data_IF_553816241413
#
_entry.id   IF_553816241413
#
_cell.length_a   1.000
_cell.length_b   1.000
_cell.length_c   1.000
_cell.angle_alpha   90.00
_cell.angle_beta   90.00
_cell.angle_gamma   90.00
#
_symmetry.space_group_name_H-M   'P 1'
#
loop_
_entity.id
_entity.type
_entity.pdbx_description
1 polymer ?
#
# COMPACT_ATOMS: atom_id res chain seq x y z
N UNK A 1 5.62 34.35 31.47
CA UNK A 1 4.39 34.20 30.06
C UNK A 1 3.57 35.54 30.55
N UNK A 2 3.00 36.41 29.72
CA UNK A 2 2.00 37.44 29.97
C UNK A 2 0.81 36.88 29.69
N UNK A 3 0.24 37.47 31.26
CA UNK A 3 -1.36 36.88 31.34
C UNK A 3 -2.12 37.78 30.21
N UNK A 4 -2.03 38.64 29.47
CA UNK A 4 -2.72 38.99 28.31
C UNK A 4 -2.59 37.87 27.28
N UNK A 5 -1.72 37.37 27.02
CA UNK A 5 -1.45 36.59 25.69
C UNK A 5 -1.81 34.92 26.19
N UNK A 6 -2.12 34.62 27.32
CA UNK A 6 -2.68 33.63 27.57
C UNK A 6 -4.21 33.90 27.64
N UNK A 7 -4.58 34.89 27.87
CA UNK A 7 -6.15 35.19 27.52
C UNK A 7 -6.62 35.20 26.19
N UNK A 8 -5.65 35.63 25.55
CA UNK A 8 -5.49 35.73 23.45
C UNK A 8 -6.01 34.55 23.10
N UNK A 9 -4.87 33.85 23.60
CA UNK A 9 -5.04 32.12 23.22
C UNK A 9 -6.38 31.24 23.68
N UNK A 10 -6.34 31.40 25.30
CA UNK A 10 -7.86 31.06 25.30
C UNK A 10 -9.31 31.70 24.21
N UNK A 11 -9.02 32.30 24.14
CA UNK A 11 -10.20 32.94 23.35
C UNK A 11 -10.25 32.98 22.40
N UNK A 12 -9.33 32.79 21.61
CA UNK A 12 -8.82 32.20 20.33
C UNK A 12 -9.42 30.61 19.75
N UNK A 13 -8.51 29.83 20.93
CA UNK A 13 -9.04 28.65 21.07
C UNK A 13 -10.80 28.30 21.28
N UNK A 14 -11.28 29.22 21.83
CA UNK A 14 -12.54 28.70 22.13
C UNK A 14 -13.90 29.45 20.30
N UNK A 15 -13.16 30.09 19.97
CA UNK A 15 -13.83 31.00 18.48
C UNK A 15 -13.64 29.80 17.67
N UNK A 16 -12.52 29.44 17.25
CA UNK A 16 -11.99 28.00 16.73
C UNK A 16 -12.73 26.66 16.66
N UNK A 17 -13.01 26.46 17.86
CA UNK A 17 -13.54 25.38 18.88
C UNK A 17 -15.28 25.31 18.12
N UNK A 18 -15.88 26.69 18.07
CA UNK A 18 -17.07 26.82 18.09
C UNK A 18 -17.31 27.14 16.43
N UNK A 19 -16.16 27.44 15.45
CA UNK A 19 -16.58 27.64 14.08
C UNK A 19 -16.00 25.74 13.57
N UNK A 20 -15.54 25.22 13.98
CA UNK A 20 -15.77 23.63 14.18
C UNK A 20 -16.70 23.07 14.22
N UNK A 21 -17.42 23.17 15.36
CA UNK A 21 -18.55 22.66 15.38
C UNK A 21 -19.90 23.52 14.89
N UNK A 22 -19.59 24.67 14.18
CA UNK A 22 -20.84 25.11 13.58
C UNK A 22 -20.95 24.43 11.96
N UNK A 23 -19.35 24.52 11.19
CA UNK A 23 -19.48 23.24 10.19
C UNK A 23 -19.83 22.39 10.25
N UNK A 24 -19.30 21.67 11.56
CA UNK A 24 -19.81 20.12 11.06
C UNK A 24 -21.44 19.98 11.33
N UNK A 25 -21.89 21.00 12.10
CA UNK A 25 -23.42 20.87 12.34
C UNK A 25 -23.96 21.38 10.61
N UNK A 26 -23.37 22.27 10.11
CA UNK A 26 -23.53 22.42 8.60
C UNK A 26 -23.65 21.43 7.57
N UNK A 27 -22.38 20.58 7.45
CA UNK A 27 -21.90 19.39 6.57
C UNK A 27 -23.26 18.32 7.16
N UNK A 28 -23.06 17.78 8.18
CA UNK A 28 -24.55 16.77 8.99
C UNK A 28 -25.65 17.56 8.41
N UNK A 29 -26.28 18.68 9.01
CA UNK A 29 -27.47 19.13 8.12
C UNK A 29 -27.56 18.89 6.40
N UNK A 30 -26.79 19.18 5.77
CA UNK A 30 -26.63 19.43 4.29
C UNK A 30 -27.13 17.64 4.22
N UNK A 31 -25.83 16.80 4.42
CA UNK A 31 -26.01 14.95 4.89
C UNK A 31 -26.76 14.74 4.98
N UNK A 32 -27.64 14.68 5.95
CA UNK A 32 -29.52 14.71 6.13
C UNK A 32 -30.28 14.74 5.24
N UNK A 33 -30.11 16.37 4.35
CA UNK A 33 -31.47 16.72 3.60
C UNK A 33 -31.00 15.78 2.44
N UNK A 34 -29.23 15.77 2.22
CA UNK A 34 -29.37 14.68 0.86
C UNK A 34 -29.49 13.12 1.11
N UNK A 35 -29.48 12.68 2.19
CA UNK A 35 -29.97 11.29 2.17
C UNK A 35 -31.63 11.15 1.94
N UNK A 36 -31.97 12.14 2.83
CA UNK A 36 -33.43 12.30 2.88
C UNK A 36 -34.08 12.44 1.36
N UNK A 37 -33.98 13.21 0.62
CA UNK A 37 -33.73 12.88 -1.64
C UNK A 37 -33.69 11.99 -1.86
N UNK A 38 -32.61 11.14 -1.21
CA UNK A 38 -32.38 9.64 -2.07
C UNK A 38 -32.64 8.16 -1.76
N UNK A 39 -33.47 8.37 -0.11
CA UNK A 39 -33.65 6.81 0.35
C UNK A 39 -35.15 6.77 -0.12
N UNK A 40 -35.45 5.79 -1.29
CA UNK A 40 -37.14 5.73 -1.50
C UNK A 40 -36.69 3.95 -1.39
N UNK A 41 -35.78 3.56 -1.25
CA UNK A 41 -35.63 1.96 -0.74
C UNK A 41 -35.04 1.55 0.44
N UNK A 42 -35.45 0.93 1.14
CA UNK A 42 -34.85 0.68 2.59
C UNK A 42 -33.95 -0.52 2.78
N UNK A 43 -32.09 0.61 2.68
CA UNK A 43 -31.30 -0.72 2.89
C UNK A 43 -30.76 -0.07 4.15
N UNK A 44 -29.98 -1.41 5.03
CA UNK A 44 -29.92 -1.09 6.23
C UNK A 44 -29.31 0.29 6.59
N UNK A 45 -29.74 0.84 8.00
CA UNK A 45 -29.07 2.19 8.58
C UNK A 45 -28.46 1.83 9.04
N UNK A 46 -27.93 0.91 9.40
CA UNK A 46 -25.92 0.71 10.54
C UNK A 46 -24.90 0.78 9.56
N UNK A 47 -25.04 0.33 8.40
CA UNK A 47 -23.92 -0.14 7.82
C UNK A 47 -23.61 1.43 6.99
N UNK A 48 -24.69 2.08 6.30
CA UNK A 48 -24.43 2.87 5.18
C UNK A 48 -24.33 4.32 6.47
N UNK A 49 -24.31 4.43 7.97
CA UNK A 49 -24.02 5.38 8.88
C UNK A 49 -22.57 5.19 9.23
N UNK A 50 -21.73 4.15 9.37
CA UNK A 50 -20.58 3.49 9.44
C UNK A 50 -19.30 4.20 8.60
N UNK A 51 -20.31 3.82 6.62
CA UNK A 51 -19.62 4.78 6.09
C UNK A 51 -19.75 5.57 5.63
N UNK A 52 -20.79 6.73 5.99
CA UNK A 52 -20.87 8.24 5.43
C UNK A 52 -19.85 8.56 6.93
N UNK A 53 -19.42 8.01 8.18
CA UNK A 53 -18.90 8.56 9.03
C UNK A 53 -17.70 8.78 8.58
N UNK A 54 -16.89 7.20 8.02
CA UNK A 54 -15.62 7.05 7.71
C UNK A 54 -15.45 8.23 6.71
N UNK A 55 -16.40 8.56 5.30
CA UNK A 55 -16.02 9.50 4.29
C UNK A 55 -15.96 10.92 5.24
N UNK A 56 -16.99 10.94 5.71
CA UNK A 56 -16.80 12.35 6.48
C UNK A 56 -15.36 12.79 7.61
N UNK A 57 -15.35 11.95 7.95
CA UNK A 57 -13.92 11.60 9.11
C UNK A 57 -12.48 11.97 8.73
N UNK A 58 -12.70 11.27 7.21
CA UNK A 58 -11.93 11.59 6.13
C UNK A 58 -11.89 13.21 5.30
N UNK A 59 -12.85 13.58 5.00
CA UNK A 59 -12.91 14.97 4.37
C UNK A 59 -12.85 16.25 5.45
N UNK A 60 -12.93 16.00 6.75
CA UNK A 60 -12.96 17.08 7.71
C UNK A 60 -11.47 17.12 8.42
N UNK A 61 -10.71 15.86 8.31
CA UNK A 61 -9.51 16.23 9.00
C UNK A 61 -8.60 15.93 7.96
N UNK A 62 -8.78 15.89 6.78
CA UNK A 62 -7.84 15.80 6.02
C UNK A 62 -7.93 16.41 4.53
N UNK A 63 -8.86 17.23 4.39
CA UNK A 63 -8.83 18.62 3.79
C UNK A 63 -9.01 18.10 2.34
N UNK A 64 -9.76 16.69 1.83
CA UNK A 64 -9.47 16.46 0.50
C UNK A 64 -10.67 16.93 -0.08
N UNK A 65 -10.60 18.04 -1.33
CA UNK A 65 -11.75 18.24 -2.25
C UNK A 65 -11.30 17.33 -3.35
N UNK A 66 -12.08 16.44 -2.78
CA UNK A 66 -12.85 14.95 -4.39
C UNK A 66 -13.41 15.94 -5.44
N UNK A 67 -12.87 17.06 -5.84
CA UNK A 67 -13.61 18.21 -6.82
C UNK A 67 -13.17 17.56 -8.47
N UNK A 68 -14.33 17.00 -8.86
CA UNK A 68 -15.07 17.03 -10.24
C UNK A 68 -14.19 17.56 -11.53
N UNK A 69 -13.79 16.76 -12.26
CA UNK A 69 -13.06 17.79 -13.48
C UNK A 69 -14.48 18.02 -14.33
N UNK A 70 -14.83 19.02 -14.35
CA UNK A 70 -15.88 19.57 -15.48
C UNK A 70 -15.21 19.79 -16.67
N UNK A 71 -15.51 18.98 -17.86
CA UNK A 71 -14.91 19.07 -19.11
C UNK A 71 -15.91 20.16 -19.89
N UNK A 72 -15.29 21.14 -20.39
CA UNK A 72 -16.30 22.18 -20.89
C UNK A 72 -16.47 21.63 -22.30
N UNK A 73 -18.15 22.11 -22.44
CA UNK A 73 -18.62 21.66 -23.98
C UNK A 73 -18.63 23.02 -24.31
N UNK A 74 -17.94 23.45 -25.33
CA UNK A 74 -18.15 24.46 -26.11
C UNK A 74 -19.13 24.22 -27.55
N UNK A 75 -20.00 25.00 -27.95
CA UNK A 75 -20.56 24.60 -28.96
C UNK A 75 -19.78 25.15 -29.78
N UNK A 76 -19.90 24.53 -31.24
CA UNK A 76 -19.44 25.25 -32.73
C UNK A 76 -20.57 24.65 -33.71
N UNK A 77 -21.39 25.05 -33.94
CA UNK A 77 -21.92 24.60 -35.11
C UNK A 77 -21.12 25.11 -36.55
N UNK A 78 -20.68 24.23 -37.44
CA UNK A 78 -20.92 24.84 -38.99
C UNK A 78 -20.93 23.51 -39.67
N UNK A 79 -21.81 23.83 -40.59
CA UNK A 79 -22.83 23.10 -41.95
C UNK A 79 -21.49 22.60 -42.82
N UNK A 80 -21.82 21.31 -43.32
CA UNK A 80 -21.08 20.83 -44.15
C UNK A 80 -21.22 21.27 -45.62
N UNK A 81 -19.19 21.14 -46.24
CA UNK A 81 -19.48 21.35 -47.70
C UNK A 81 -18.70 20.08 -48.09
N UNK A 82 -19.58 19.86 -49.26
CA UNK A 82 -19.05 18.60 -50.21
C UNK A 82 -18.13 18.91 -50.67
N UNK A 83 -16.68 18.14 -50.70
CA UNK A 83 -15.99 17.86 -51.57
C UNK A 83 -15.25 16.80 -52.00
N UNK A 84 -16.13 15.88 -52.93
CA UNK A 84 -15.31 14.64 -53.34
C UNK A 84 -13.95 14.80 -54.05
N UNK A 85 -13.02 14.69 -53.49
CA UNK A 85 -12.06 14.25 -54.53
C UNK A 85 -11.41 12.53 -54.26
N UNK A 86 -11.16 12.08 -55.11
CA UNK A 86 -10.83 10.42 -55.41
C UNK A 86 -9.15 10.59 -55.07
N UNK A 87 -8.74 9.89 -53.71
CA UNK A 87 -6.99 9.87 -54.04
C UNK A 87 -7.08 8.39 -53.86
N UNK A 88 -6.44 7.80 -55.03
CA UNK A 88 -5.89 6.44 -54.66
C UNK A 88 -5.56 6.21 -53.56
N UNK A 89 -6.08 5.08 -53.11
CA UNK A 89 -5.37 4.15 -52.03
C UNK A 89 -4.09 3.62 -52.73
N UNK A 90 -2.71 3.59 -52.17
CA UNK A 90 -1.67 2.92 -52.06
C UNK A 90 -2.23 1.69 -51.80
N UNK A 91 -2.08 0.37 -51.97
CA UNK A 91 -2.04 -0.70 -52.01
C UNK A 91 -0.60 -1.34 -51.26
N UNK A 92 -0.15 -1.33 -50.49
CA UNK A 92 1.06 -2.13 -49.50
C UNK A 92 1.11 -1.56 -48.03
N UNK A 93 0.04 -1.36 -47.43
CA UNK A 93 0.28 -1.83 -45.60
C UNK A 93 0.44 -2.89 -45.20
N UNK A 94 1.84 -3.79 -45.53
CA UNK A 94 2.41 -4.60 -44.49
C UNK A 94 2.20 -3.98 -42.79
N UNK A 95 1.28 -4.18 -41.89
CA UNK A 95 1.48 -3.79 -41.05
C UNK A 95 2.34 -4.72 -40.53
N UNK A 96 3.96 -4.72 -39.91
CA UNK A 96 4.92 -5.11 -39.25
C UNK A 96 4.20 -5.36 -37.99
N UNK A 97 3.63 -6.51 -37.94
CA UNK A 97 3.17 -6.84 -36.68
C UNK A 97 4.40 -6.83 -35.48
N UNK A 98 4.49 -6.30 -34.65
CA UNK A 98 5.47 -5.99 -33.85
C UNK A 98 6.02 -7.28 -32.93
N UNK A 99 6.62 -7.25 -32.17
CA UNK A 99 7.33 -8.83 -31.85
C UNK A 99 6.15 -9.42 -30.96
N UNK A 100 5.85 -10.56 -31.40
CA UNK A 100 4.55 -11.24 -30.74
C UNK A 100 5.23 -11.09 -29.19
N UNK A 101 5.15 -10.83 -28.27
CA UNK A 101 5.06 -10.86 -26.71
C UNK A 101 5.21 -12.33 -26.38
N UNK A 102 5.65 -13.40 -26.35
CA UNK A 102 5.91 -15.32 -26.50
C UNK A 102 4.88 -14.88 -25.03
N UNK A 103 3.67 -15.83 -24.92
CA UNK A 103 3.04 -16.20 -23.37
C UNK A 103 4.13 -16.30 -22.56
N UNK A 104 4.40 -16.37 -21.64
CA UNK A 104 5.34 -16.49 -20.30
C UNK A 104 4.46 -17.83 -19.60
N UNK A 105 5.07 -18.73 -19.46
CA UNK A 105 4.68 -19.83 -19.02
C UNK A 105 4.82 -19.70 -17.52
N UNK A 106 3.52 -20.03 -16.51
CA UNK A 106 3.65 -19.71 -15.49
C UNK A 106 4.65 -20.65 -14.62
N UNK A 107 5.43 -20.13 -14.09
CA UNK A 107 6.79 -20.91 -13.35
C UNK A 107 6.07 -20.59 -11.89
N UNK A 108 5.95 -21.46 -10.83
CA UNK A 108 5.58 -21.71 -9.25
C UNK A 108 7.27 -20.82 -8.37
N UNK A 109 6.36 -19.66 -7.54
CA UNK A 109 7.32 -19.29 -6.82
C UNK A 109 8.40 -20.42 -6.12
N UNK A 110 9.78 -20.00 -5.70
CA UNK A 110 10.29 -20.41 -5.22
C UNK A 110 10.20 -20.73 -3.99
N UNK A 111 10.28 -21.94 -3.31
CA UNK A 111 10.34 -22.25 -1.60
C UNK A 111 10.42 -21.20 -0.27
N UNK A 112 9.29 -21.43 0.32
CA UNK A 112 8.67 -20.28 1.12
C UNK A 112 10.09 -20.39 1.86
N UNK A 113 10.89 -21.29 2.00
CA UNK A 113 11.84 -21.47 2.61
C UNK A 113 13.19 -20.20 2.82
N UNK A 114 13.19 -19.92 1.37
CA UNK A 114 14.45 -19.76 0.91
C UNK A 114 13.81 -17.68 1.19
N UNK A 115 12.60 -17.70 1.97
CA UNK A 115 12.31 -16.02 1.89
C UNK A 115 11.85 -16.15 3.95
N UNK A 116 12.11 -17.11 4.44
CA UNK A 116 11.92 -17.00 5.99
C UNK A 116 13.10 -15.91 6.51
N UNK A 117 14.10 -16.31 6.47
CA UNK A 117 15.48 -15.61 7.08
C UNK A 117 14.83 -13.74 6.74
N UNK A 118 14.59 -13.03 7.89
CA UNK A 118 14.29 -11.49 7.76
C UNK A 118 15.43 -11.23 8.44
N UNK A 119 16.49 -11.47 8.63
CA UNK A 119 17.35 -10.59 9.52
C UNK A 119 18.49 -9.86 8.21
N UNK A 120 18.26 -10.31 7.03
CA UNK A 120 18.87 -9.00 6.60
C UNK A 120 18.30 -7.91 6.12
N UNK A 121 16.70 -7.81 6.90
CA UNK A 121 16.32 -6.74 6.53
C UNK A 121 15.10 -6.84 6.42
N UNK A 122 14.37 -5.60 6.58
CA UNK A 122 12.98 -5.40 5.70
C UNK A 122 13.28 -4.04 4.96
N UNK A 123 13.10 -3.90 3.35
CA UNK A 123 13.16 -2.45 3.25
C UNK A 123 11.68 -1.99 2.91
N UNK A 124 10.72 -0.65 3.67
CA UNK A 124 9.39 0.00 3.13
C UNK A 124 10.41 0.93 1.97
N UNK A 125 10.07 1.16 0.87
CA UNK A 125 10.41 2.29 -0.35
C UNK A 125 9.12 3.14 -0.39
N UNK A 126 8.98 4.20 -0.64
CA UNK A 126 7.95 4.88 -0.63
C UNK A 126 8.24 6.30 -1.78
N UNK A 127 7.23 6.73 -2.73
CA UNK A 127 6.91 7.44 -3.71
C UNK A 127 7.35 8.78 -2.97
N UNK A 128 6.75 9.39 -1.84
CA UNK A 128 7.15 10.37 -1.34
C UNK A 128 7.00 10.57 0.63
N UNK A 129 7.12 11.59 0.83
CA UNK A 129 7.00 12.07 2.52
C UNK A 129 5.99 11.60 3.04
N UNK A 130 4.83 12.03 2.44
CA UNK A 130 3.48 11.42 3.16
C UNK A 130 3.26 9.72 3.53
N UNK A 131 3.68 9.02 2.15
CA UNK A 131 3.45 7.64 2.46
C UNK A 131 4.62 6.85 3.56
N UNK A 132 5.67 8.17 3.50
CA UNK A 132 6.89 7.09 4.31
C UNK A 132 6.52 7.74 5.92
N UNK A 133 5.39 8.86 6.37
CA UNK A 133 4.79 9.16 7.29
C UNK A 133 3.54 8.43 7.74
N UNK A 134 2.80 7.93 6.46
CA UNK A 134 1.61 7.25 7.11
C UNK A 134 2.41 5.58 7.54
N UNK A 135 3.51 5.00 6.84
CA UNK A 135 3.72 3.63 7.03
C UNK A 135 4.47 4.01 8.45
N UNK A 136 4.80 5.05 9.16
CA UNK A 136 5.68 5.86 10.31
C UNK A 136 4.14 4.97 11.26
N UNK A 137 3.41 6.20 10.63
CA UNK A 137 2.17 6.13 11.98
C UNK A 137 1.28 4.65 11.96
N UNK A 138 1.49 4.00 10.80
CA UNK A 138 0.50 2.63 11.30
C UNK A 138 1.36 1.68 11.80
N UNK A 139 2.63 1.27 11.69
CA UNK A 139 4.06 1.15 12.15
C UNK A 139 3.65 1.44 13.94
N UNK A 140 3.42 2.39 14.34
CA UNK A 140 3.30 2.80 15.90
C UNK A 140 2.28 2.66 16.77
N UNK A 141 0.61 2.74 15.58
CA UNK A 141 -0.15 2.26 16.01
C UNK A 141 -0.40 0.61 16.14
N UNK A 142 0.10 -0.24 15.65
CA UNK A 142 0.23 -1.03 15.72
C UNK A 142 1.42 -1.83 16.66
N UNK A 143 2.48 -1.40 17.00
CA UNK A 143 3.38 -1.50 17.80
C UNK A 143 2.69 -1.20 19.32
N UNK A 144 1.78 -0.03 19.55
CA UNK A 144 1.26 -0.45 20.69
C UNK A 144 0.07 -1.22 21.32
N UNK A 145 -0.81 -2.18 20.21
CA UNK A 145 -1.44 -2.90 20.60
C UNK A 145 -0.65 -4.35 20.42
N UNK A 146 1.12 -4.75 20.58
CA UNK A 146 1.48 -5.67 20.52
C UNK A 146 1.75 -5.74 21.71
N UNK A 147 2.16 -7.44 22.08
CA UNK A 147 2.87 -7.90 23.43
C UNK A 147 4.46 -7.08 23.62
N UNK A 148 4.83 -6.81 25.19
CA UNK A 148 5.98 -5.92 25.39
C UNK A 148 7.13 -6.56 24.14
N UNK A 149 7.22 -8.16 23.90
CA UNK A 149 8.52 -8.31 23.52
C UNK A 149 7.95 -8.64 21.59
N UNK A 150 6.81 -8.11 20.86
CA UNK A 150 7.07 -8.21 19.94
C UNK A 150 6.71 -6.67 19.26
N UNK A 151 7.16 -5.47 20.66
CA UNK A 151 6.54 -4.01 20.13
C UNK A 151 7.75 -3.55 19.03
N UNK A 152 7.72 -2.49 18.14
CA UNK A 152 8.63 -2.33 17.42
C UNK A 152 9.59 -1.40 18.33
N UNK A 153 10.15 -0.88 18.54
CA UNK A 153 11.59 0.38 19.01
C UNK A 153 11.97 0.73 17.35
N UNK A 154 11.50 2.38 17.67
CA UNK A 154 11.78 3.31 16.62
C UNK A 154 12.90 4.10 16.83
N UNK A 155 14.19 4.63 15.96
CA UNK A 155 15.21 5.08 15.82
C UNK A 155 14.74 6.35 14.29
N UNK A 156 15.48 7.17 14.48
CA UNK A 156 15.28 8.11 13.38
C UNK A 156 17.08 8.89 13.05
N UNK A 157 16.98 8.17 12.24
CA UNK A 157 18.68 9.12 11.39
C UNK A 157 18.57 9.61 10.29
N UNK A 158 17.97 11.06 10.18
CA UNK A 158 18.13 12.11 9.33
C UNK A 158 16.85 11.77 8.48
N UNK A 159 16.47 11.12 7.10
CA UNK A 159 15.70 10.91 6.46
C UNK A 159 15.03 9.32 6.79
N UNK A 160 16.32 9.02 7.01
CA UNK A 160 15.70 7.18 7.34
C UNK A 160 15.10 7.05 8.23
N UNK A 161 13.81 5.95 8.36
CA UNK A 161 13.13 5.61 9.73
C UNK A 161 13.60 4.33 9.78
N UNK A 162 14.16 4.16 10.80
CA UNK A 162 14.32 2.77 11.04
C UNK A 162 12.93 2.34 12.10
N UNK A 163 12.66 1.05 12.14
CA UNK A 163 11.86 0.24 13.24
C UNK A 163 12.36 -1.40 13.24
N UNK A 164 12.76 -1.71 14.49
CA UNK A 164 13.25 -2.91 14.87
C UNK A 164 12.32 -3.58 15.91
N UNK A 165 11.95 -4.70 15.44
CA UNK A 165 10.77 -5.57 16.12
C UNK A 165 11.58 -6.83 16.46
N UNK A 166 10.95 -7.90 16.72
CA UNK A 166 11.14 -9.67 17.04
C UNK A 166 10.34 -9.96 17.00
N UNK A 167 10.86 -11.49 16.04
CA UNK A 167 10.08 -12.46 15.81
C UNK A 167 10.19 -14.11 16.10
N UNK A 168 9.56 -14.91 16.25
CA UNK A 168 9.45 -16.36 16.06
C UNK A 168 10.29 -16.92 14.39
N UNK A 169 11.14 -17.91 14.73
CA UNK A 169 11.56 -18.64 13.33
C UNK A 169 11.57 -19.93 13.42
N UNK A 170 10.87 -20.51 12.35
CA UNK A 170 11.21 -21.88 12.06
C UNK A 170 12.01 -22.90 12.54
N UNK A 171 12.08 -24.23 13.12
CA UNK A 171 12.88 -24.89 13.64
C UNK A 171 13.75 -25.48 12.14
N UNK A 172 14.85 -25.56 11.56
CA UNK A 172 16.01 -26.28 11.42
C UNK A 172 14.85 -28.07 11.39
N UNK A 173 14.33 -28.35 10.20
CA UNK A 173 13.79 -29.75 10.46
C UNK A 173 14.57 -30.75 11.75
N UNK A 174 15.85 -30.56 11.47
CA UNK A 174 16.61 -31.61 12.12
C UNK A 174 16.76 -31.72 13.18
N UNK A 175 16.02 -30.70 14.01
CA UNK A 175 15.92 -30.61 15.51
C UNK A 175 14.53 -31.21 16.16
N UNK A 176 14.27 -31.70 16.43
CA UNK A 176 13.08 -32.44 17.08
C UNK A 176 12.41 -32.10 18.32
N UNK A 177 13.57 -31.07 19.13
CA UNK A 177 13.39 -31.33 21.08
C UNK A 177 13.78 -30.21 21.54
N UNK A 178 13.81 -28.98 20.75
CA UNK A 178 13.80 -27.83 21.64
C UNK A 178 12.46 -26.90 22.13
N UNK A 179 12.28 -26.17 22.99
CA UNK A 179 11.01 -25.99 23.37
C UNK A 179 11.53 -24.19 23.04
N UNK A 180 10.38 -23.57 22.49
CA UNK A 180 10.75 -21.83 21.74
C UNK A 180 11.88 -21.81 21.51
N UNK A 181 12.22 -21.12 20.13
CA UNK A 181 13.37 -20.67 19.62
C UNK A 181 13.49 -19.51 19.75
N UNK A 182 14.39 -18.62 20.00
CA UNK A 182 14.78 -17.33 20.69
C UNK A 182 13.95 -16.17 19.53
N UNK A 183 13.45 -15.15 20.13
CA UNK A 183 12.76 -14.10 19.20
C UNK A 183 13.98 -13.86 18.53
N UNK A 184 14.43 -13.10 17.60
CA UNK A 184 15.56 -12.83 16.55
C UNK A 184 15.00 -11.26 16.11
N UNK A 185 16.00 -10.21 15.88
CA UNK A 185 15.63 -9.06 15.96
C UNK A 185 15.40 -8.95 13.96
N UNK A 186 14.39 -8.20 13.77
CA UNK A 186 14.32 -8.02 12.42
C UNK A 186 14.30 -5.90 12.08
N UNK A 187 15.29 -5.77 11.09
CA UNK A 187 14.97 -4.32 11.00
C UNK A 187 14.16 -3.74 9.74
N UNK A 188 13.51 -2.98 10.07
CA UNK A 188 12.48 -2.54 8.75
C UNK A 188 12.96 -1.09 8.91
N UNK A 189 13.41 -0.91 7.63
CA UNK A 189 14.00 0.67 7.12
C UNK A 189 13.12 1.63 6.01
N UNK A 190 12.68 2.62 6.14
CA UNK A 190 11.54 3.29 5.85
C UNK A 190 12.58 4.27 5.45
N UNK A 191 11.81 4.30 4.08
CA UNK A 191 12.63 6.00 2.92
C UNK A 191 12.08 6.03 1.83
N UNK A 192 11.84 7.69 1.68
CA UNK A 192 11.20 7.43 0.51
C UNK A 192 12.30 7.94 -0.60
N UNK A 193 12.02 7.79 -1.73
CA UNK A 193 12.63 7.68 -3.21
C UNK A 193 13.42 9.15 -3.42
N UNK A 194 12.92 10.20 -2.86
CA UNK A 194 12.87 11.71 -2.69
C UNK A 194 14.59 11.69 -1.52
N UNK A 195 14.51 10.64 -0.89
CA UNK A 195 15.93 10.69 -0.11
C UNK A 195 16.45 9.81 -0.24
N UNK A 196 17.26 9.01 -1.05
CA UNK A 196 17.44 8.12 -1.55
C UNK A 196 19.17 8.50 -1.57
N UNK A 197 19.20 9.84 -2.27
CA UNK A 197 20.32 10.39 -2.37
C UNK A 197 21.10 10.97 -1.28
N UNK A 198 20.25 11.35 -0.43
CA UNK A 198 21.04 11.47 1.13
C UNK A 198 22.41 11.11 1.34
N UNK A 199 23.37 11.45 2.04
CA UNK A 199 24.98 10.87 2.19
C UNK A 199 24.28 10.15 3.48
N UNK A 200 23.08 9.95 4.35
CA UNK A 200 22.59 9.10 5.42
C UNK A 200 21.98 7.85 4.87
N UNK A 201 21.28 8.18 3.81
CA UNK A 201 20.60 6.90 3.10
C UNK A 201 21.70 6.32 2.22
N UNK A 202 22.45 6.66 1.72
CA UNK A 202 23.29 5.92 0.66
C UNK A 202 24.65 5.22 1.85
N UNK A 203 24.78 5.68 3.03
CA UNK A 203 25.53 5.03 4.01
C UNK A 203 25.09 4.05 5.06
N UNK A 204 23.90 3.86 5.12
CA UNK A 204 22.81 2.84 5.78
C UNK A 204 22.47 2.34 4.97
N UNK A 205 22.23 2.24 3.27
CA UNK A 205 21.62 1.13 2.65
C UNK A 205 22.25 0.87 1.63
N UNK A 206 23.51 1.94 0.85
CA UNK A 206 24.28 0.85 0.72
C UNK A 206 25.30 -0.11 0.25
N UNK A 207 25.52 -1.50 -0.53
CA UNK A 207 25.79 -2.60 -0.65
C UNK A 207 24.83 -3.48 0.40
N UNK A 208 23.53 -2.97 0.81
CA UNK A 208 22.86 -3.82 1.58
C UNK A 208 21.96 -3.98 0.44
N UNK A 209 21.18 -5.29 1.04
CA UNK A 209 20.07 -5.97 0.06
C UNK A 209 19.13 -6.89 1.10
N UNK A 210 18.05 -6.75 0.95
CA UNK A 210 16.76 -6.82 1.74
C UNK A 210 15.98 -8.21 1.24
N UNK A 211 15.38 -9.29 1.94
CA UNK A 211 14.85 -10.53 1.27
C UNK A 211 13.25 -10.11 1.49
N UNK A 212 13.05 -8.93 1.73
CA UNK A 212 11.31 -8.34 2.39
C UNK A 212 11.85 -7.33 1.82
N UNK A 213 10.47 -6.52 0.53
CA UNK A 213 10.52 -5.07 0.09
C UNK A 213 9.19 -4.60 0.05
N UNK A 214 8.81 -3.93 0.63
CA UNK A 214 7.63 -2.69 0.48
C UNK A 214 7.82 -2.14 -0.37
N UNK A 215 7.10 -1.67 -1.33
CA UNK A 215 6.91 -0.90 -2.29
C UNK A 215 5.43 0.28 -1.94
N UNK A 216 5.39 1.93 -1.69
CA UNK A 216 4.65 2.22 -1.22
C UNK A 216 4.31 3.57 -1.97
N UNK A 217 2.91 4.07 -2.92
CA UNK A 217 2.80 4.33 -3.64
C UNK A 217 1.35 4.22 -4.54
N UNK A 218 1.24 5.36 -5.04
CA UNK A 218 0.19 5.54 -6.15
C UNK A 218 0.31 4.13 -7.48
N UNK A 219 -0.56 4.20 -8.05
CA UNK A 219 -0.06 3.10 -9.31
C UNK A 219 0.62 3.72 -10.15
N UNK A 220 0.70 4.72 -10.43
CA UNK A 220 1.33 5.33 -11.16
C UNK A 220 3.29 5.70 -10.93
N UNK A 221 2.95 5.00 -9.45
CA UNK A 221 4.27 4.99 -8.88
C UNK A 221 5.37 3.53 -9.03
N UNK A 222 4.99 2.79 -8.99
CA UNK A 222 4.64 1.05 -9.03
C UNK A 222 5.89 0.81 -9.29
N UNK A 223 6.12 1.40 -11.23
CA UNK A 223 7.36 1.23 -12.35
C UNK A 223 8.69 1.52 -11.63
N UNK A 224 8.42 2.88 -11.27
CA UNK A 224 9.30 3.40 -11.05
C UNK A 224 9.60 2.84 -9.69
N UNK A 225 9.06 2.92 -8.68
CA UNK A 225 9.23 2.13 -7.20
C UNK A 225 9.80 0.93 -7.75
N UNK A 226 9.61 0.06 -8.37
CA UNK A 226 9.71 -1.34 -8.48
C UNK A 226 11.49 -1.09 -9.06
N UNK A 227 11.77 -0.74 -9.66
CA UNK A 227 12.87 -0.28 -10.80
C UNK A 227 14.58 0.41 -9.56
N UNK A 228 13.75 0.84 -9.15
CA UNK A 228 14.33 1.26 -7.98
C UNK A 228 14.83 0.37 -6.71
N UNK A 229 13.61 -0.55 -6.65
CA UNK A 229 13.84 -1.02 -5.45
C UNK A 229 14.42 -2.55 -6.05
N UNK A 230 14.82 -2.83 -7.05
CA UNK A 230 15.40 -3.82 -7.73
C UNK A 230 17.19 -4.00 -7.22
N UNK A 231 17.88 -2.80 -6.75
CA UNK A 231 19.18 -2.22 -6.76
C UNK A 231 19.10 -2.94 -5.32
N UNK A 232 18.67 -2.89 -4.38
CA UNK A 232 18.33 -3.35 -2.93
C UNK A 232 17.95 -4.55 -3.00
N UNK A 233 16.91 -5.39 -3.75
CA UNK A 233 16.77 -6.83 -3.17
C UNK A 233 18.12 -7.77 -3.85
N UNK A 234 17.77 -8.89 -2.34
CA UNK A 234 18.56 -9.72 -2.94
C UNK A 234 17.98 -10.67 -4.37
N UNK A 235 18.90 -11.95 -4.40
CA UNK A 235 18.45 -12.50 -5.48
C UNK A 235 17.50 -13.59 -5.24
N UNK A 236 16.83 -13.55 -3.53
CA UNK A 236 15.51 -14.06 -3.42
C UNK A 236 14.92 -13.51 -2.53
N UNK A 237 13.74 -12.23 -3.02
CA UNK A 237 13.22 -11.43 -2.06
C UNK A 237 11.80 -11.46 -2.28
N UNK A 238 10.88 -11.17 -1.54
CA UNK A 238 9.52 -11.15 -1.17
C UNK A 238 9.19 -9.69 -1.45
N UNK A 239 7.89 -9.42 -2.82
CA UNK A 239 8.05 -8.06 -2.80
C UNK A 239 6.48 -7.83 -1.76
N UNK A 240 6.15 -6.78 -1.47
CA UNK A 240 4.83 -6.58 -1.11
C UNK A 240 4.33 -4.81 -2.21
N UNK A 241 3.51 -4.88 -2.72
CA UNK A 241 2.66 -3.88 -3.18
C UNK A 241 2.11 -2.81 -2.20
N UNK A 242 2.00 -1.64 -2.18
CA UNK A 242 1.52 -1.07 -0.74
C UNK A 242 0.82 -0.29 -1.38
N UNK A 243 0.69 0.30 -2.89
CA UNK A 243 -0.62 0.88 -3.72
C UNK A 243 -1.63 0.28 -3.71
N UNK A 244 -3.11 1.30 -4.06
CA UNK A 244 -4.48 0.42 -4.34
C UNK A 244 -4.03 -0.35 -5.81
N UNK A 245 -4.85 -1.78 -5.65
CA UNK A 245 -5.04 -2.55 -7.11
C UNK A 245 -3.45 -3.47 -7.09
N UNK A 246 -2.61 -3.23 -6.01
CA UNK A 246 -1.27 -3.67 -5.62
C UNK A 246 -1.42 -5.07 -6.71
N UNK A 247 -2.37 -5.60 -6.66
CA UNK A 247 -2.54 -6.86 -7.67
C UNK A 247 -2.27 -7.09 -8.85
N UNK A 248 -2.52 -5.83 -9.66
CA UNK A 248 -2.55 -5.62 -11.19
C UNK A 248 -0.89 -5.31 -11.42
N UNK A 249 -0.05 -5.71 -10.78
CA UNK A 249 1.30 -5.61 -11.20
C UNK A 249 1.95 -6.16 -11.10
N UNK A 250 1.46 -7.65 -10.77
CA UNK A 250 2.34 -8.92 -10.51
C UNK A 250 2.66 -9.57 -11.77
N UNK A 251 1.64 -9.39 -13.03
CA UNK A 251 2.33 -9.91 -13.83
C UNK A 251 3.25 -9.20 -15.09
N UNK A 252 3.32 -7.54 -14.32
CA UNK A 252 4.86 -6.65 -15.05
C UNK A 252 5.67 -7.27 -14.36
N UNK A 253 5.78 -7.37 -13.00
CA UNK A 253 7.30 -7.80 -12.00
C UNK A 253 7.61 -9.03 -11.74
N UNK A 254 6.49 -9.73 -11.93
CA UNK A 254 6.62 -11.14 -11.21
C UNK A 254 7.92 -12.01 -11.68
N UNK A 255 8.67 -12.74 -10.24
CA UNK A 255 9.64 -14.03 -11.00
C UNK A 255 9.75 -14.90 -10.10
N UNK A 256 9.64 -16.44 -10.17
CA UNK A 256 9.95 -17.33 -9.17
C UNK A 256 10.28 -16.76 -7.79
N UNK A 257 11.95 -16.27 -8.34
CA UNK A 257 12.56 -15.84 -6.85
C UNK A 257 11.84 -14.33 -6.49
N UNK A 258 11.41 -13.93 -7.16
CA UNK A 258 10.58 -12.10 -6.82
C UNK A 258 9.56 -12.34 -6.40
N UNK A 259 8.96 -13.27 -5.71
CA UNK A 259 7.37 -13.31 -5.59
C UNK A 259 6.75 -12.15 -5.09
N UNK A 260 5.48 -11.59 -5.36
CA UNK A 260 4.79 -10.54 -5.46
C UNK A 260 3.74 -10.44 -4.73
N UNK A 261 3.14 -9.93 -3.63
CA UNK A 261 2.33 -9.92 -2.63
C UNK A 261 1.50 -8.48 -2.96
N UNK A 262 -0.04 -8.18 -3.29
CA UNK A 262 -0.67 -7.65 -3.87
C UNK A 262 -1.78 -7.35 -3.03
N UNK A 263 -3.07 -6.38 -3.45
CA UNK A 263 -4.44 -6.01 -3.00
C UNK A 263 -5.33 -5.93 -4.58
N UNK A 264 -6.33 -6.37 -4.71
CA UNK A 264 -7.23 -5.91 -5.38
C UNK A 264 -8.12 -4.87 -5.48
N UNK A 265 -7.91 -4.52 -4.38
CA UNK A 265 -8.95 -3.02 -4.14
C UNK A 265 -8.39 -1.62 -3.70
N UNK A 266 -9.09 -0.66 -4.26
CA UNK A 266 -8.66 0.64 -4.24
C UNK A 266 -9.14 1.54 -2.88
N UNK A 267 -7.79 2.13 -2.42
CA UNK A 267 -8.26 3.34 -1.20
C UNK A 267 -7.79 2.52 0.25
N UNK A 268 -6.92 1.53 0.84
CA UNK A 268 -6.98 1.11 1.51
C UNK A 268 -5.31 1.26 2.01
N UNK A 269 -4.66 2.29 2.06
CA UNK A 269 -3.33 2.37 2.14
C UNK A 269 -2.89 2.06 3.84
N UNK A 270 -3.39 2.11 4.64
CA UNK A 270 -3.27 1.43 5.81
C UNK A 270 -3.23 0.38 5.98
N UNK A 271 -3.83 -0.75 5.40
CA UNK A 271 -4.00 -2.27 5.41
C UNK A 271 -2.52 -3.11 4.73
N UNK A 272 -2.13 -2.21 3.79
CA UNK A 272 -0.41 -2.93 3.12
C UNK A 272 0.64 -2.63 4.09
N UNK A 273 0.72 -1.38 5.22
CA UNK A 273 1.66 -1.69 6.19
C UNK A 273 1.11 -3.04 7.36
N UNK A 274 -0.36 -2.82 7.31
CA UNK A 274 -0.68 -3.85 8.30
C UNK A 274 -0.58 -5.45 8.07
N UNK A 275 -0.48 -5.60 6.45
CA UNK A 275 0.21 -6.85 5.98
C UNK A 275 1.83 -7.17 5.98
N UNK A 276 2.31 -6.02 5.79
CA UNK A 276 4.13 -6.24 6.34
C UNK A 276 4.11 -6.22 7.63
N UNK A 277 3.59 -6.12 8.64
CA UNK A 277 3.42 -6.57 10.05
C UNK A 277 2.87 -7.97 10.39
N UNK A 278 2.32 -8.51 9.55
CA UNK A 278 1.54 -10.04 9.52
C UNK A 278 2.78 -11.02 8.89
N UNK A 279 3.18 -10.11 7.87
CA UNK A 279 4.13 -11.09 7.33
C UNK A 279 5.27 -11.39 7.73
N UNK A 280 5.85 -10.51 8.73
CA UNK A 280 6.92 -10.32 10.09
C UNK A 280 6.95 -11.64 10.50
N UNK A 281 5.91 -11.54 11.03
CA UNK A 281 5.26 -11.91 11.75
C UNK A 281 5.26 -13.79 12.11
N UNK A 282 4.40 -13.88 10.60
CA UNK A 282 3.91 -15.23 10.33
C UNK A 282 5.04 -15.91 9.40
N UNK A 283 5.57 -15.33 8.34
CA UNK A 283 6.64 -16.33 7.19
C UNK A 283 7.50 -17.40 8.26
N UNK A 284 8.26 -16.20 9.30
CA UNK A 284 8.91 -17.55 10.21
C UNK A 284 8.79 -18.28 10.56
N UNK A 285 7.14 -18.58 10.48
CA UNK A 285 6.67 -19.78 11.16
C UNK A 285 5.59 -20.77 10.61
N UNK A 286 5.86 -20.11 9.37
CA UNK A 286 4.93 -20.62 7.82
C UNK A 286 5.83 -21.81 7.40
N UNK A 287 4.76 -23.07 6.96
CA UNK A 287 5.24 -24.16 6.41
C UNK A 287 5.21 -24.50 5.14
N UNK A 288 4.82 -23.97 4.27
CA UNK A 288 4.23 -23.49 2.90
C UNK A 288 3.75 -21.84 2.73
N UNK A 289 3.87 -21.73 1.56
CA UNK A 289 3.05 -20.82 0.67
C UNK A 289 1.49 -20.31 1.36
N UNK A 290 1.23 -21.72 1.33
CA UNK A 290 -0.28 -21.85 1.23
C UNK A 290 -1.03 -21.87 3.00
N UNK A 291 0.24 -22.49 3.98
CA UNK A 291 -0.40 -22.23 5.44
C UNK A 291 0.08 -20.77 5.50
N UNK A 292 1.10 -20.17 5.10
CA UNK A 292 1.48 -18.91 5.28
C UNK A 292 -0.20 -18.07 4.79
N UNK A 293 -0.48 -18.27 3.68
CA UNK A 293 -1.77 -17.76 3.37
C UNK A 293 -2.95 -17.68 3.75
N UNK A 294 -3.03 -19.22 4.24
CA UNK A 294 -4.70 -19.60 5.21
C UNK A 294 -4.20 -18.36 6.54
N UNK A 295 -2.68 -18.27 7.02
CA UNK A 295 -2.35 -17.49 8.50
C UNK A 295 -2.84 -15.96 8.32
N UNK A 296 -2.53 -15.64 7.16
CA UNK A 296 -2.43 -14.08 6.89
C UNK A 296 -4.33 -13.95 6.33
N UNK A 297 -4.85 -14.53 5.42
CA UNK A 297 -6.09 -14.30 4.87
C UNK A 297 -7.00 -15.05 6.20
N UNK A 298 -6.68 -16.06 6.92
CA UNK A 298 -7.70 -16.21 8.33
C UNK A 298 -8.07 -14.87 8.77
N UNK A 299 -7.40 -14.05 8.79
CA UNK A 299 -7.57 -12.78 10.14
C UNK A 299 -8.58 -12.26 9.61
N UNK A 300 -9.81 -11.79 10.26
CA UNK A 300 -10.85 -10.76 10.10
C UNK A 300 -10.48 -9.54 9.51
N UNK A 301 -9.85 -9.02 9.73
CA UNK A 301 -9.46 -7.66 9.13
C UNK A 301 -8.74 -8.11 7.97
N UNK A 302 -8.24 -8.76 7.53
CA UNK A 302 -7.88 -9.12 6.25
C UNK A 302 -8.64 -10.24 5.02
N UNK A 303 -9.67 -10.75 5.38
CA UNK A 303 -10.63 -11.62 4.80
C UNK A 303 -11.21 -10.56 3.42
N UNK A 304 -11.71 -9.60 3.65
CA UNK A 304 -12.29 -8.86 2.84
C UNK A 304 -11.56 -7.89 1.39
N UNK A 305 -10.24 -7.93 1.89
CA UNK A 305 -8.95 -7.15 0.97
C UNK A 305 -8.94 -7.14 0.04
N UNK A 306 -9.43 -8.79 -0.37
CA UNK A 306 -8.48 -8.75 -1.91
C UNK A 306 -7.21 -9.31 -2.53
N UNK A 307 -6.63 -9.51 -1.42
CA UNK A 307 -5.13 -10.14 -1.31
C UNK A 307 -5.01 -11.18 -2.18
N UNK A 308 -3.69 -10.94 -2.58
CA UNK A 308 -3.29 -11.86 -3.70
C UNK A 308 -1.92 -12.11 -3.37
N UNK A 309 -1.56 -13.46 -2.96
CA UNK A 309 -0.36 -13.73 -2.64
C UNK A 309 0.58 -15.14 -3.20
N UNK A 310 1.46 -15.54 -3.25
CA UNK A 310 1.68 -16.81 -3.00
C UNK A 310 1.44 -17.76 -2.48
N UNK A 311 0.40 -19.33 -2.78
CA UNK A 311 -0.13 -20.07 -1.97
C UNK A 311 -1.94 -19.24 -2.15
N UNK A 312 -2.47 -18.38 -2.95
CA UNK A 312 -3.60 -18.32 -2.89
C UNK A 312 -3.72 -19.01 -4.48
N UNK A 313 -5.41 -19.70 -4.39
CA UNK A 313 -5.47 -20.23 -5.68
C UNK A 313 -5.43 -19.43 -6.74
N UNK A 314 -5.74 -18.36 -6.52
CA UNK A 314 -6.38 -17.25 -7.43
C UNK A 314 -4.63 -16.43 -8.62
N UNK A 315 -3.75 -16.53 -7.20
CA UNK A 315 -2.36 -16.25 -7.74
C UNK A 315 -1.76 -16.43 -8.62
N UNK A 316 -1.83 -17.75 -9.73
CA UNK A 316 -1.66 -17.95 -11.06
C UNK A 316 -2.11 -16.70 -12.14
N UNK A 317 -3.72 -16.80 -12.23
CA UNK A 317 -4.24 -16.02 -12.57
C UNK A 317 -3.37 -14.44 -13.10
N UNK A 318 -3.18 -14.16 -11.75
CA UNK A 318 -2.55 -12.96 -11.83
C UNK A 318 -0.91 -13.00 -12.35
N UNK A 319 -0.52 -13.58 -12.34
CA UNK A 319 0.87 -13.42 -13.11
C UNK A 319 0.94 -14.05 -14.44
N UNK A 320 0.16 -14.75 -14.85
CA UNK A 320 0.09 -15.07 -16.57
C UNK A 320 -1.17 -14.52 -17.12
N UNK A 321 -1.67 -12.94 -16.98
CA UNK A 321 -2.01 -11.63 -17.28
C UNK A 321 -1.55 -10.84 -17.91
#
# INVERSE_FOLDING_TARGET
>A
MNPEFKRRVKKRAGEVSKEIATGAAKVAGATRDHVAQKLEKPIGRREFVRDALTVLVGTVLFGRDCGKEKKGLEHSTSTPSNHTTSERLPEDNTVELGPQVEAREYEPPADIEYFRDLHSGVLVLTANASETAAVNQTLHERSSRRAGTAKYHFERSGALLKATTKTRQFADRDRSHQPSRPLRDVPVNIIGVDNLSSSVAIRNLQGRRFNLVQLRGHTSDMKHLFKTAQQYMNDKSLLILGGCEGANFISDFYSPDHPIIGDTYVGESAVNTYMLVRLIDEIGVSESWEDLYTKIAGQADLRNLGLIMPGDPRYRDFVER
#
